data_IF_130051695028
#
_entry.id   IF_130051695028
#
_cell.length_a   1.000
_cell.length_b   1.000
_cell.length_c   1.000
_cell.angle_alpha   90.00
_cell.angle_beta   90.00
_cell.angle_gamma   90.00
#
_symmetry.space_group_name_H-M   'P 1'
#
loop_
_entity.id
_entity.type
_entity.pdbx_description
1 polymer ?
#
# COMPACT_ATOMS: atom_id res chain seq x y z
N UNK A 1 13.35 11.85 12.59
CA UNK A 1 12.40 12.41 12.74
C UNK A 1 11.72 11.18 11.59
N UNK A 2 10.84 10.96 11.25
CA UNK A 2 9.55 9.84 10.62
C UNK A 2 9.88 11.10 9.21
N UNK A 3 9.55 10.04 8.63
CA UNK A 3 9.89 10.69 6.81
C UNK A 3 8.26 10.78 6.60
N UNK A 4 8.18 11.70 5.51
CA UNK A 4 6.88 11.49 4.93
C UNK A 4 7.60 11.45 3.30
N UNK A 5 6.63 10.38 2.21
CA UNK A 5 6.92 10.41 1.00
C UNK A 5 5.46 10.43 0.56
N UNK A 6 5.79 11.49 -0.56
CA UNK A 6 4.16 11.38 -1.51
C UNK A 6 4.67 10.57 -3.24
N UNK A 7 3.53 10.64 -3.33
CA UNK A 7 4.00 9.68 -5.14
C UNK A 7 2.48 9.96 -5.85
N UNK A 8 2.59 10.31 -6.97
CA UNK A 8 1.53 10.73 -7.80
C UNK A 8 1.85 10.23 -9.50
N UNK A 9 0.64 9.67 -10.06
CA UNK A 9 0.90 9.20 -11.35
C UNK A 9 -0.47 9.07 -11.85
N UNK A 10 -0.82 9.43 -12.91
CA UNK A 10 -1.75 9.21 -13.97
C UNK A 10 -1.86 7.81 -14.79
N UNK A 11 -3.05 6.98 -14.43
CA UNK A 11 -3.21 5.96 -15.16
C UNK A 11 -4.31 5.98 -16.09
N UNK A 12 -4.29 5.37 -17.10
CA UNK A 12 -4.78 5.25 -18.65
C UNK A 12 -6.42 4.41 -18.15
N UNK A 13 -7.11 4.10 -17.13
CA UNK A 13 -7.71 3.08 -16.62
C UNK A 13 -8.87 4.27 -16.10
N UNK A 14 -10.13 3.55 -16.47
CA UNK A 14 -11.18 4.58 -15.07
C UNK A 14 -11.33 3.71 -13.77
N UNK A 15 -12.00 4.72 -13.42
CA UNK A 15 -11.51 5.11 -11.11
C UNK A 15 -11.78 4.02 -10.94
N UNK A 16 -12.50 3.09 -11.33
CA UNK A 16 -13.02 1.80 -10.75
C UNK A 16 -12.42 0.69 -10.97
N UNK A 17 -11.10 0.71 -12.21
CA UNK A 17 -10.79 -0.53 -12.18
C UNK A 17 -9.52 0.27 -11.37
N UNK A 18 -8.89 1.18 -11.27
CA UNK A 18 -7.65 1.66 -10.79
C UNK A 18 -7.84 1.64 -9.28
N UNK A 19 -9.19 1.91 -8.74
CA UNK A 19 -9.23 1.64 -7.16
C UNK A 19 -9.16 -0.19 -6.92
N UNK A 20 -9.89 -0.94 -7.32
CA UNK A 20 -10.00 -2.40 -7.54
C UNK A 20 -8.56 -3.16 -7.18
N UNK A 21 -7.25 -1.96 -8.01
CA UNK A 21 -6.03 -2.72 -8.00
C UNK A 21 -5.49 -2.60 -6.24
N UNK A 22 -6.00 -1.85 -6.21
CA UNK A 22 -5.60 -1.26 -4.53
C UNK A 22 -6.41 -2.12 -3.76
N UNK A 23 -7.52 -2.41 -3.56
CA UNK A 23 -7.72 -3.32 -2.32
C UNK A 23 -8.07 -4.72 -2.92
N UNK A 24 -7.52 -5.19 -4.23
CA UNK A 24 -7.39 -6.94 -4.63
C UNK A 24 -6.12 -7.40 -4.35
N UNK A 25 -5.96 -8.72 -3.33
CA UNK A 25 -5.25 -9.14 -2.70
C UNK A 25 -4.35 -9.36 -4.14
N UNK A 26 -4.78 -10.01 -5.09
CA UNK A 26 -4.69 -10.71 -5.81
C UNK A 26 -3.62 -9.92 -6.73
N UNK A 27 -3.84 -8.90 -7.24
CA UNK A 27 -3.46 -7.23 -8.08
C UNK A 27 -2.40 -6.73 -7.05
N UNK A 28 -2.37 -6.71 -5.69
CA UNK A 28 -1.46 -5.99 -4.95
C UNK A 28 -0.60 -6.91 -4.69
N UNK A 29 -0.09 -8.57 -4.79
CA UNK A 29 0.87 -8.99 -4.83
C UNK A 29 2.11 -8.73 -6.05
N UNK A 30 0.50 -8.29 -7.31
CA UNK A 30 1.98 -8.24 -8.47
C UNK A 30 2.64 -6.74 -8.47
N UNK A 31 2.09 -5.46 -8.33
CA UNK A 31 2.29 -4.03 -8.44
C UNK A 31 2.91 -3.90 -7.12
N UNK A 32 2.38 -4.10 -5.87
CA UNK A 32 3.07 -3.35 -5.06
C UNK A 32 4.83 -3.85 -4.49
N UNK A 33 5.37 -5.19 -4.48
CA UNK A 33 6.79 -5.31 -4.22
C UNK A 33 7.52 -4.34 -5.16
N UNK A 34 8.84 -4.78 -4.06
CA UNK A 34 9.50 -3.78 -5.49
C UNK A 34 10.57 -4.57 -6.27
N UNK A 35 11.34 -4.39 -7.03
CA UNK A 35 11.83 -5.10 -7.87
C UNK A 35 12.62 -6.18 -7.65
N UNK A 36 13.07 -7.24 -7.45
CA UNK A 36 13.89 -8.01 -6.90
C UNK A 36 13.38 -8.91 -5.42
N UNK A 37 11.90 -8.71 -5.78
CA UNK A 37 10.70 -8.97 -5.02
C UNK A 37 9.49 -9.78 -4.62
N UNK A 38 9.56 -10.43 -4.52
CA UNK A 38 7.54 -11.04 -4.47
C UNK A 38 6.78 -10.79 -3.30
N UNK A 39 4.99 -11.28 -3.75
CA UNK A 39 4.64 -10.48 -2.80
C UNK A 39 3.94 -11.54 -2.45
N UNK A 40 3.39 -11.65 -1.13
CA UNK A 40 2.31 -12.94 -0.63
C UNK A 40 1.39 -12.15 0.25
N UNK A 41 -0.01 -12.25 0.30
CA UNK A 41 -1.12 -11.48 1.10
C UNK A 41 -1.56 -12.68 1.78
N UNK A 42 -1.35 -12.64 2.92
CA UNK A 42 -1.99 -13.77 4.12
C UNK A 42 -3.02 -13.30 4.57
N UNK A 43 -3.91 -11.94 4.88
CA UNK A 43 -4.89 -11.20 5.17
C UNK A 43 -5.42 -10.00 4.31
N UNK A 44 -6.73 -10.09 3.92
CA UNK A 44 -6.79 -8.81 3.72
C UNK A 44 -8.92 -8.74 3.73
N UNK A 45 -9.30 -8.01 4.47
CA UNK A 45 -10.00 -7.49 4.89
C UNK A 45 -10.64 -5.98 4.32
N UNK A 46 -11.09 -6.03 2.73
CA UNK A 46 -11.05 -4.24 2.67
C UNK A 46 -12.81 -3.59 3.28
N UNK A 47 -12.59 -3.40 4.37
CA UNK A 47 -13.36 -2.56 4.56
C UNK A 47 -12.92 -1.81 6.12
N UNK A 48 -13.81 -0.64 6.43
CA UNK A 48 -12.94 0.10 7.51
C UNK A 48 -13.24 -0.84 8.85
N UNK A 49 -11.73 -0.98 9.38
CA UNK A 49 -11.81 -1.79 10.63
C UNK A 49 -11.34 -3.49 10.18
N UNK A 50 -11.21 -3.35 8.64
CA UNK A 50 -10.57 -4.57 8.23
C UNK A 50 -9.07 -4.72 8.05
N UNK A 51 -8.31 -5.87 8.53
CA UNK A 51 -7.21 -5.76 8.57
C UNK A 51 -6.57 -6.36 7.25
N UNK A 52 -5.41 -6.24 6.76
CA UNK A 52 -4.36 -6.33 6.11
C UNK A 52 -3.11 -7.08 6.43
N UNK A 53 -2.79 -8.18 5.77
CA UNK A 53 -1.41 -8.79 6.25
C UNK A 53 -0.84 -9.02 4.58
N UNK A 54 0.61 -8.91 4.64
CA UNK A 54 1.79 -9.26 3.59
C UNK A 54 2.87 -9.26 3.71
N UNK A 55 3.47 -10.38 2.52
CA UNK A 55 5.38 -10.36 3.11
C UNK A 55 5.14 -10.05 1.61
N UNK A 56 6.87 -9.73 2.03
CA UNK A 56 7.97 -9.53 0.67
C UNK A 56 8.95 -10.27 1.27
N UNK A 57 9.53 -11.21 -0.35
CA UNK A 57 10.39 -12.08 -0.05
C UNK A 57 11.41 -11.51 -1.17
N UNK A 58 12.44 -11.53 -0.36
CA UNK A 58 13.57 -11.30 -1.53
C UNK A 58 13.90 -12.51 -2.95
N UNK A 59 14.35 -12.12 -4.10
CA UNK A 59 14.56 -13.55 -5.09
C UNK A 59 16.13 -14.06 -4.72
N UNK A 60 16.54 -13.08 -4.11
CA UNK A 60 18.29 -13.34 -4.25
C UNK A 60 18.23 -14.43 -2.81
N UNK A 61 18.27 -13.80 -2.01
CA UNK A 61 18.43 -14.69 -0.55
C UNK A 61 17.29 -15.15 0.10
N UNK A 62 16.11 -14.96 -0.22
CA UNK A 62 14.86 -15.55 0.47
C UNK A 62 14.73 -15.09 1.78
N UNK A 63 14.72 -14.07 2.29
CA UNK A 63 14.58 -13.14 3.40
C UNK A 63 13.23 -12.96 3.18
N UNK A 64 12.57 -12.76 3.88
CA UNK A 64 11.10 -12.63 3.91
C UNK A 64 10.61 -11.29 5.22
N UNK A 65 10.14 -10.46 4.71
CA UNK A 65 9.75 -8.64 5.43
C UNK A 65 7.96 -9.03 5.61
N UNK A 66 7.41 -8.97 6.61
CA UNK A 66 5.89 -8.76 6.79
C UNK A 66 5.35 -7.63 7.76
N UNK A 67 4.85 -7.05 7.34
CA UNK A 67 3.63 -6.14 7.68
C UNK A 67 2.27 -6.26 7.28
N UNK A 68 1.38 -4.91 7.76
CA UNK A 68 0.33 -5.06 8.14
C UNK A 68 -0.06 -4.25 8.72
N UNK A 69 -1.47 -4.32 8.55
CA UNK A 69 -2.21 -2.72 9.01
C UNK A 69 -4.20 -3.12 9.06
N UNK A 70 -4.61 -1.66 9.69
CA UNK A 70 -6.10 -1.59 9.53
C UNK A 70 -6.09 -0.66 8.33
N UNK A 71 -7.47 -0.75 7.71
CA UNK A 71 -8.33 0.38 7.01
C UNK A 71 -8.97 1.00 7.90
N UNK A 72 -8.64 2.36 7.65
CA UNK A 72 -9.05 3.63 8.64
C UNK A 72 -10.13 3.83 7.85
N UNK A 73 -10.11 4.16 6.76
CA UNK A 73 -11.25 4.89 5.63
C UNK A 73 -11.12 4.06 3.90
N UNK A 74 -12.26 3.79 3.78
CA UNK A 74 -12.43 3.02 2.40
C UNK A 74 -13.49 3.73 2.05
N UNK A 75 -13.42 4.84 1.23
CA UNK A 75 -14.15 5.12 0.49
C UNK A 75 -14.20 5.05 -1.63
N UNK A 76 -15.32 3.85 -2.06
CA UNK A 76 -14.85 3.41 -3.41
C UNK A 76 -14.87 4.44 -4.23
N UNK A 77 -14.07 4.36 -4.75
CA UNK A 77 -13.19 4.88 -6.21
C UNK A 77 -13.01 6.66 -5.93
N UNK A 78 -12.85 6.74 -4.15
CA UNK A 78 -12.25 8.42 -3.71
C UNK A 78 -11.06 8.03 -2.67
N UNK A 79 -11.05 7.21 -2.23
CA UNK A 79 -10.01 7.47 -0.70
C UNK A 79 -9.77 6.17 -0.28
N UNK A 80 -8.59 6.01 0.00
CA UNK A 80 -8.39 4.23 1.08
C UNK A 80 -7.51 5.58 2.13
N UNK A 81 -7.31 4.70 3.15
CA UNK A 81 -6.64 5.43 4.36
C UNK A 81 -6.94 4.33 4.93
N UNK A 82 -5.29 3.48 5.34
CA UNK A 82 -4.93 2.65 6.26
C UNK A 82 -3.47 2.48 7.36
N UNK A 83 -3.37 2.38 8.10
CA UNK A 83 -2.20 2.31 9.07
C UNK A 83 -1.04 1.42 8.35
N UNK A 84 0.33 1.44 8.77
CA UNK A 84 1.19 0.25 8.64
C UNK A 84 2.14 0.31 9.50
N UNK A 85 2.41 -1.47 9.55
CA UNK A 85 3.65 -1.45 10.56
C UNK A 85 4.03 -2.94 10.39
N UNK A 86 5.64 -2.63 10.40
CA UNK A 86 6.49 -3.68 9.97
C UNK A 86 6.28 -4.26 11.43
N UNK A 87 6.68 -5.93 10.76
CA UNK A 87 6.52 -7.10 11.86
C UNK A 87 8.13 -7.16 13.10
N UNK A 88 9.17 -6.33 12.10
CA UNK A 88 10.46 -6.31 12.58
C UNK A 88 10.53 -5.26 13.36
N UNK A 89 11.18 -5.43 14.37
CA UNK A 89 11.15 -5.09 15.98
C UNK A 89 12.48 -3.73 15.38
N UNK A 90 12.86 -4.01 14.72
CA UNK A 90 14.54 -2.70 13.71
C UNK A 90 13.89 -2.10 13.04
N UNK A 91 12.10 -2.26 12.81
CA UNK A 91 11.78 -1.22 11.76
C UNK A 91 10.06 -0.64 13.03
N UNK A 92 10.48 -0.01 13.93
CA UNK A 92 9.33 0.09 14.92
C UNK A 92 8.67 1.69 14.27
N UNK A 93 7.20 1.33 14.70
CA UNK A 93 6.62 2.55 14.50
C UNK A 93 5.48 2.39 13.64
N UNK A 94 4.34 3.50 13.31
CA UNK A 94 3.24 3.61 12.78
C UNK A 94 3.34 4.15 11.33
N UNK A 95 3.22 3.71 10.58
CA UNK A 95 3.19 4.43 8.85
C UNK A 95 1.95 4.68 8.68
N UNK A 96 1.31 5.70 8.30
CA UNK A 96 -0.32 6.35 7.75
C UNK A 96 -0.58 6.27 6.36
N UNK A 97 -0.77 5.48 5.49
CA UNK A 97 -0.76 5.77 4.24
C UNK A 97 -2.32 6.10 3.96
N UNK A 98 -2.34 7.10 2.59
CA UNK A 98 -3.73 7.90 2.61
C UNK A 98 -3.09 7.75 0.64
N UNK A 99 -4.47 7.29 0.48
CA UNK A 99 -4.53 6.97 -0.98
C UNK A 99 -5.62 7.75 -1.52
N UNK A 100 -5.62 9.11 -2.71
CA UNK A 100 -6.41 9.27 -3.24
C UNK A 100 -6.82 9.15 -5.15
N UNK A 101 -7.96 9.19 -4.93
CA UNK A 101 -8.30 8.93 -6.80
C UNK A 101 -8.94 9.83 -7.57
N UNK A 102 -8.82 10.48 -8.17
CA UNK A 102 -9.62 11.41 -9.06
C UNK A 102 -9.66 11.39 -10.45
N UNK A 103 -11.09 11.22 -11.17
CA UNK A 103 -10.97 11.05 -12.51
C UNK A 103 -10.53 12.44 -13.28
N UNK A 104 -9.87 12.49 -14.03
CA UNK A 104 -9.32 13.15 -15.25
C UNK A 104 -9.18 13.03 -16.31
N UNK A 105 -9.08 13.54 -17.42
CA UNK A 105 -9.53 13.57 -19.09
C UNK A 105 -8.59 12.24 -19.89
N UNK A 106 -7.66 11.94 -19.06
CA UNK A 106 -7.14 10.44 -19.57
C UNK A 106 -7.24 9.51 -19.02
N UNK A 107 -7.80 9.09 -17.92
CA UNK A 107 -7.80 8.12 -16.65
C UNK A 107 -8.11 8.81 -15.25
N UNK A 108 -7.75 8.12 -14.50
CA UNK A 108 -7.06 8.39 -12.83
C UNK A 108 -5.89 8.88 -12.47
N UNK A 109 -6.24 10.28 -11.70
CA UNK A 109 -4.99 10.31 -11.36
C UNK A 109 -5.26 9.74 -10.08
N UNK A 110 -3.68 9.37 -9.02
CA UNK A 110 -3.35 8.70 -8.29
C UNK A 110 -2.82 9.63 -7.51
N UNK A 111 -3.33 10.11 -6.21
CA UNK A 111 -1.86 10.17 -4.99
C UNK A 111 -2.06 9.78 -3.65
N UNK A 112 -0.61 9.15 -3.82
CA UNK A 112 -0.27 8.50 -2.67
C UNK A 112 0.32 9.17 -1.71
N UNK A 113 0.53 9.51 -0.08
CA UNK A 113 0.86 10.01 0.53
C UNK A 113 1.07 8.98 1.83
N UNK A 114 2.56 8.94 2.18
CA UNK A 114 2.69 8.22 3.45
C UNK A 114 3.37 8.71 4.31
N UNK A 115 2.89 8.50 5.80
CA UNK A 115 3.93 9.62 6.30
C UNK A 115 4.11 8.82 7.83
N UNK A 116 5.13 8.80 8.75
CA UNK A 116 6.02 7.95 9.92
C UNK A 116 6.75 6.62 9.05
N UNK A 117 7.20 7.06 8.13
CA UNK A 117 8.19 5.96 7.90
C UNK A 117 9.86 6.28 8.68
N UNK A 118 10.19 5.01 9.08
CA UNK A 118 11.01 4.77 9.86
C UNK A 118 12.57 5.68 8.83
N UNK A 119 13.33 6.38 9.91
CA UNK A 119 14.38 6.93 9.19
C UNK A 119 15.72 5.98 9.19
N UNK A 120 15.30 4.45 9.48
CA UNK A 120 16.35 3.60 8.56
C UNK A 120 15.99 2.64 7.36
N UNK A 121 15.13 3.34 7.21
CA UNK A 121 14.53 2.84 5.91
C UNK A 121 15.32 3.64 4.58
N UNK A 122 15.50 3.66 3.97
CA UNK A 122 16.42 4.68 3.16
C UNK A 122 15.28 5.12 1.51
#
# INVERSE_FOLDING_TARGET
MPQTVQFHRVFRAPVERVFRAFVDPDAMCKWLPPHGFTGRMHEMDARVGGRYRMSFTHLGNGQAHSFGGTFLELQPNERIRHNDRFDDPQLPGEMVTQITFKTVLVGTEVHIEQTGIPDVIP
#
